data_IF_834448791136
#
_entry.id   IF_834448791136
#
_cell.length_a   1.000
_cell.length_b   1.000
_cell.length_c   1.000
_cell.angle_alpha   90.00
_cell.angle_beta   90.00
_cell.angle_gamma   90.00
#
_symmetry.space_group_name_H-M   'P 1'
#
loop_
_entity.id
_entity.type
_entity.pdbx_description
1 polymer ?
#
# COMPACT_ATOMS: atom_id res chain seq x y z
N UNK A 1 18.53 3.03 18.07
CA UNK A 1 17.64 2.00 18.65
C UNK A 1 18.37 1.12 18.22
N UNK A 2 17.76 -0.19 18.65
CA UNK A 2 17.33 -1.54 18.35
C UNK A 2 16.50 -1.85 17.42
N UNK A 3 16.35 -2.45 16.52
CA UNK A 3 15.22 -2.66 15.42
C UNK A 3 14.52 -3.50 16.04
N UNK A 4 13.42 -3.45 16.96
CA UNK A 4 12.10 -4.01 17.69
C UNK A 4 12.36 -5.75 16.28
N UNK A 5 11.87 -6.72 17.08
CA UNK A 5 11.89 -8.18 16.29
C UNK A 5 10.99 -8.02 15.13
N UNK A 6 10.65 -8.83 14.31
CA UNK A 6 9.90 -8.94 13.89
C UNK A 6 8.84 -9.80 14.53
N UNK A 7 6.99 -9.47 14.46
CA UNK A 7 6.58 -10.36 15.04
C UNK A 7 6.17 -11.88 13.98
N UNK A 8 5.99 -12.99 14.37
CA UNK A 8 5.54 -13.65 13.61
C UNK A 8 4.43 -14.52 13.94
N UNK A 9 4.03 -15.23 12.73
CA UNK A 9 2.80 -16.26 12.73
C UNK A 9 3.11 -17.43 11.87
N UNK A 10 2.85 -18.50 12.58
CA UNK A 10 3.25 -19.64 11.82
C UNK A 10 4.85 -19.85 11.27
N UNK A 11 5.47 -19.27 12.48
CA UNK A 11 7.33 -19.54 11.84
C UNK A 11 7.52 -18.41 10.99
N UNK A 12 6.26 -17.35 10.02
CA UNK A 12 7.00 -16.29 8.89
C UNK A 12 6.82 -15.18 9.71
N UNK A 13 7.85 -14.36 9.19
CA UNK A 13 7.72 -12.89 9.61
C UNK A 13 6.74 -12.34 8.70
N UNK A 14 5.93 -11.22 10.01
CA UNK A 14 4.76 -10.20 9.65
C UNK A 14 4.91 -9.30 9.43
N UNK A 15 4.72 -8.58 7.85
CA UNK A 15 5.30 -6.96 7.60
C UNK A 15 4.28 -5.98 8.86
N UNK A 16 5.17 -5.05 9.18
CA UNK A 16 4.80 -4.01 10.24
C UNK A 16 3.27 -3.49 9.44
N UNK A 17 2.70 -3.59 8.12
CA UNK A 17 1.90 -3.00 7.22
C UNK A 17 0.94 -4.24 7.59
N UNK A 18 0.99 -5.21 7.75
CA UNK A 18 0.20 -6.39 7.05
C UNK A 18 -0.81 -6.01 8.52
N UNK A 19 -2.42 -6.47 8.55
CA UNK A 19 -3.25 -6.63 9.19
C UNK A 19 -3.14 -7.94 10.47
N UNK A 20 -3.94 -7.86 11.28
CA UNK A 20 -4.32 -8.80 12.36
C UNK A 20 -5.84 -9.11 12.42
N UNK A 21 -6.12 -10.76 11.84
CA UNK A 21 -7.80 -10.99 12.21
C UNK A 21 -8.51 -10.27 13.06
N UNK A 22 -8.31 -10.10 14.20
CA UNK A 22 -9.00 -9.47 15.35
C UNK A 22 -8.85 -8.01 15.37
N UNK A 23 -7.93 -7.46 14.24
CA UNK A 23 -8.52 -5.97 14.15
C UNK A 23 -8.96 -5.21 13.11
N UNK A 24 -9.85 -6.13 12.65
CA UNK A 24 -11.11 -6.08 11.89
C UNK A 24 -12.08 -5.63 12.62
N UNK A 25 -12.82 -4.77 12.34
CA UNK A 25 -14.10 -3.86 13.06
C UNK A 25 -15.19 -3.79 11.64
N UNK A 26 -16.13 -4.08 12.45
CA UNK A 26 -17.89 -4.23 11.62
C UNK A 26 -17.36 -3.08 10.64
N UNK A 27 -17.71 -3.28 9.35
CA UNK A 27 -17.73 -2.38 8.41
C UNK A 27 -19.22 -1.60 8.72
N UNK A 28 -19.28 -0.46 9.18
CA UNK A 28 -20.62 0.82 9.16
C UNK A 28 -21.06 0.96 7.99
N UNK A 29 -22.38 0.65 7.81
CA UNK A 29 -23.48 1.35 6.38
C UNK A 29 -22.83 2.37 5.91
N UNK A 30 -22.27 2.79 4.97
CA UNK A 30 -22.30 3.69 4.26
C UNK A 30 -23.36 4.77 3.86
N UNK A 31 -23.41 6.42 4.02
CA UNK A 31 -25.12 6.67 3.98
C UNK A 31 -24.89 8.10 2.78
N UNK A 32 -25.04 8.56 1.89
CA UNK A 32 -25.08 9.82 1.53
C UNK A 32 -25.29 11.01 2.78
N UNK A 33 -24.54 12.24 2.73
CA UNK A 33 -24.00 13.08 3.48
C UNK A 33 -24.37 14.34 2.12
N UNK A 34 -23.97 15.57 3.06
CA UNK A 34 -24.61 16.94 2.60
C UNK A 34 -23.08 17.12 1.55
N UNK A 35 -22.32 16.64 2.05
CA UNK A 35 -20.50 16.85 0.78
C UNK A 35 -20.19 15.31 0.60
N UNK A 36 -21.11 14.70 0.13
CA UNK A 36 -20.05 13.14 -0.39
C UNK A 36 -21.04 12.22 0.64
N UNK A 37 -19.86 11.05 1.37
CA UNK A 37 -20.07 9.74 2.07
C UNK A 37 -20.04 9.98 3.37
N UNK A 38 -20.75 9.68 4.71
CA UNK A 38 -20.28 8.83 6.07
C UNK A 38 -20.40 7.32 6.46
N UNK A 39 -20.40 7.39 7.36
CA UNK A 39 -20.97 5.99 8.20
C UNK A 39 -21.76 6.33 8.66
N UNK A 40 -22.87 5.75 8.61
CA UNK A 40 -24.68 6.10 9.72
C UNK A 40 -24.46 6.28 11.09
N UNK A 41 -23.10 5.62 12.04
CA UNK A 41 -23.53 5.71 13.56
C UNK A 41 -22.51 7.02 13.15
N UNK A 42 -22.10 7.99 12.15
CA UNK A 42 -21.25 8.96 12.39
C UNK A 42 -20.03 9.15 12.79
N UNK A 43 -19.40 8.15 13.24
CA UNK A 43 -18.09 7.90 13.95
C UNK A 43 -16.87 8.16 12.70
N UNK A 44 -15.93 8.59 13.11
CA UNK A 44 -14.53 8.54 13.02
C UNK A 44 -13.49 7.33 12.65
N UNK A 45 -12.91 7.02 12.33
CA UNK A 45 -11.51 5.84 12.12
C UNK A 45 -11.14 6.51 13.66
N UNK A 46 -10.85 7.48 13.55
CA UNK A 46 -10.22 8.33 15.41
C UNK A 46 -11.26 9.18 16.03
N UNK A 47 -12.68 8.63 16.13
CA UNK A 47 -13.80 9.54 16.75
C UNK A 47 -14.20 10.81 16.79
N UNK A 48 -13.90 11.16 15.34
CA UNK A 48 -13.80 12.98 14.57
C UNK A 48 -15.42 12.26 14.17
N UNK A 49 -16.19 13.28 14.79
CA UNK A 49 -17.77 13.94 14.16
C UNK A 49 -17.36 13.52 12.46
N UNK A 50 -18.76 13.18 11.85
CA UNK A 50 -18.59 12.48 10.15
C UNK A 50 -17.87 12.01 10.10
N UNK A 51 -16.42 11.61 10.85
CA UNK A 51 -15.51 10.21 10.30
C UNK A 51 -14.17 10.24 8.89
N UNK A 52 -14.73 11.68 8.55
CA UNK A 52 -13.59 12.23 7.57
C UNK A 52 -12.42 12.88 8.32
N UNK A 53 -11.11 12.48 7.67
CA UNK A 53 -10.23 13.48 7.86
C UNK A 53 -10.70 15.32 6.90
N UNK A 54 -9.32 15.79 7.35
CA UNK A 54 -8.98 17.13 7.37
C UNK A 54 -9.35 17.35 5.25
N UNK A 55 -9.19 16.06 4.13
CA UNK A 55 -9.26 16.35 3.32
C UNK A 55 -10.47 15.80 2.66
N UNK A 56 -11.29 15.52 3.40
CA UNK A 56 -12.80 14.74 3.00
C UNK A 56 -12.95 13.40 3.11
N UNK A 57 -11.83 12.64 3.55
CA UNK A 57 -11.66 11.32 3.08
C UNK A 57 -12.30 10.42 4.01
N UNK A 58 -13.07 9.49 3.90
CA UNK A 58 -13.69 8.73 5.28
C UNK A 58 -12.23 7.31 4.79
N UNK A 59 -12.59 7.04 6.33
CA UNK A 59 -11.39 6.02 6.17
C UNK A 59 -12.22 4.34 6.92
N UNK A 60 -11.50 3.76 6.22
CA UNK A 60 -11.81 2.03 6.81
C UNK A 60 -11.41 2.32 8.07
N UNK A 61 -12.22 1.70 8.68
CA UNK A 61 -11.57 1.52 10.63
C UNK A 61 -10.88 0.20 11.20
N UNK A 62 -10.35 0.36 11.66
CA UNK A 62 -9.67 -0.64 12.60
C UNK A 62 -9.03 -0.71 13.96
N UNK A 63 -9.13 -1.83 14.76
CA UNK A 63 -8.65 -1.90 16.14
C UNK A 63 -6.94 -1.96 16.08
N UNK A 64 -6.53 -1.29 17.17
CA UNK A 64 -5.37 -1.29 17.41
C UNK A 64 -4.70 -2.71 18.05
N UNK A 65 -4.77 -3.76 17.82
CA UNK A 65 -4.24 -5.13 18.47
C UNK A 65 -3.50 -5.90 17.42
N UNK A 66 -2.16 -5.27 16.93
CA UNK A 66 -1.09 -6.08 16.36
C UNK A 66 -0.61 -6.76 16.75
N UNK A 67 -0.40 -8.38 16.60
CA UNK A 67 -0.13 -9.27 17.13
C UNK A 67 -1.41 -10.13 17.64
N UNK A 68 -2.63 -9.84 17.77
CA UNK A 68 -3.79 -10.64 18.08
C UNK A 68 -4.59 -11.38 17.21
N UNK A 69 -5.00 -12.60 17.30
CA UNK A 69 -5.34 -13.50 15.79
C UNK A 69 -4.86 -14.17 15.15
N UNK A 70 -4.99 -14.44 13.92
CA UNK A 70 -3.73 -14.14 12.67
C UNK A 70 -3.38 -13.15 11.90
N UNK A 71 -2.42 -13.37 11.40
CA UNK A 71 -1.71 -12.63 10.45
C UNK A 71 -2.55 -13.16 9.18
N UNK A 72 -3.06 -11.60 8.76
CA UNK A 72 -3.08 -11.41 7.30
C UNK A 72 -2.62 -10.93 6.25
N UNK A 73 -1.74 -11.74 5.51
CA UNK A 73 -0.41 -11.10 4.49
C UNK A 73 -0.88 -10.29 3.11
N UNK A 74 -2.08 -10.78 3.16
CA UNK A 74 -2.85 -9.96 1.97
C UNK A 74 -3.67 -8.31 2.06
N UNK A 75 -4.13 -8.34 3.59
CA UNK A 75 -4.67 -7.25 3.92
C UNK A 75 -3.68 -6.46 4.44
N UNK A 76 -3.99 -5.02 3.95
CA UNK A 76 -3.13 -3.97 4.51
C UNK A 76 -3.86 -2.91 5.42
N UNK A 77 -3.10 -3.15 7.24
CA UNK A 77 -3.84 -2.23 8.20
C UNK A 77 -3.87 -0.62 7.84
N UNK A 78 -4.79 0.10 7.59
CA UNK A 78 -4.81 1.02 6.94
C UNK A 78 -3.99 2.12 8.15
N UNK A 79 -4.45 2.35 9.34
CA UNK A 79 -3.50 3.26 10.26
C UNK A 79 -2.07 2.65 9.79
N UNK A 80 -1.39 2.03 9.86
CA UNK A 80 -0.15 1.37 9.90
C UNK A 80 0.53 1.79 8.74
N UNK A 81 0.00 1.54 7.82
CA UNK A 81 0.21 2.15 6.25
C UNK A 81 0.46 3.57 6.18
N UNK A 82 -0.82 4.55 6.90
CA UNK A 82 -0.93 5.50 6.48
C UNK A 82 0.48 6.16 7.47
N UNK A 83 0.81 5.63 8.40
CA UNK A 83 1.86 5.98 8.94
C UNK A 83 3.38 5.49 8.54
N UNK A 84 3.54 4.40 7.91
CA UNK A 84 4.71 4.16 7.23
C UNK A 84 4.77 5.02 5.98
N UNK A 85 3.78 5.29 5.06
CA UNK A 85 3.75 6.33 4.39
C UNK A 85 4.43 7.45 4.12
N UNK A 86 3.51 8.32 5.14
CA UNK A 86 4.21 9.44 5.67
C UNK A 86 5.11 9.60 6.69
N UNK A 87 5.56 8.86 7.06
CA UNK A 87 6.59 9.07 7.93
C UNK A 87 7.99 8.22 7.38
N UNK A 88 8.17 8.03 5.93
CA UNK A 88 8.50 6.69 5.03
C UNK A 88 9.64 5.83 5.97
N UNK A 89 8.74 5.10 6.72
CA UNK A 89 9.11 3.99 7.00
C UNK A 89 9.40 2.58 6.29
N UNK A 90 10.19 1.50 6.70
CA UNK A 90 9.41 0.22 5.93
C UNK A 90 8.49 -0.15 6.39
N UNK A 91 7.75 -0.68 5.15
CA UNK A 91 6.47 -1.38 5.35
C UNK A 91 6.71 -2.47 6.35
N UNK A 92 8.03 -3.23 6.15
CA UNK A 92 8.35 -4.53 6.56
C UNK A 92 8.29 -4.52 8.28
N UNK A 93 9.40 -3.61 8.39
CA UNK A 93 9.65 -3.61 9.99
C UNK A 93 9.08 -2.64 10.89
N UNK A 94 8.60 -1.46 10.58
CA UNK A 94 8.15 0.04 10.82
C UNK A 94 9.33 1.12 11.31
N UNK A 95 10.31 0.56 10.99
CA UNK A 95 11.50 1.29 11.22
C UNK A 95 11.97 2.60 10.11
N UNK A 96 13.07 2.68 9.92
CA UNK A 96 13.61 4.15 9.10
C UNK A 96 13.49 2.82 7.86
N UNK A 97 13.01 3.90 6.67
CA UNK A 97 13.72 3.30 5.31
C UNK A 97 15.29 3.61 4.86
N UNK A 98 15.49 2.85 3.81
CA UNK A 98 17.07 2.97 3.34
C UNK A 98 16.86 4.63 2.33
N UNK A 99 17.78 5.34 2.47
CA UNK A 99 18.43 5.99 2.08
C UNK A 99 19.36 6.35 2.01
N UNK A 100 19.83 6.99 0.07
CA UNK A 100 20.65 6.97 -0.15
C UNK A 100 21.15 8.50 -1.33
N UNK A 101 21.51 9.36 -1.70
CA UNK A 101 21.95 10.17 -2.87
C UNK A 101 20.79 9.73 -4.04
N UNK A 102 20.49 8.80 -4.52
CA UNK A 102 19.22 8.47 -5.46
C UNK A 102 18.01 8.44 -4.92
N UNK A 103 18.03 8.63 -3.36
CA UNK A 103 16.89 8.66 -2.46
C UNK A 103 16.39 7.44 -2.47
N UNK A 104 14.95 7.34 -1.67
CA UNK A 104 14.61 6.11 -0.79
C UNK A 104 13.88 5.07 -1.40
N UNK A 105 14.25 4.05 -0.86
CA UNK A 105 14.11 2.62 -1.70
C UNK A 105 12.65 2.26 -1.60
N UNK A 106 11.94 1.71 -3.12
CA UNK A 106 10.76 0.90 -3.32
C UNK A 106 10.91 -0.59 -3.87
N UNK A 107 9.54 -0.72 -3.71
CA UNK A 107 9.43 -1.69 -4.59
C UNK A 107 8.44 -2.17 -5.61
N UNK A 108 8.52 -1.92 -6.87
CA UNK A 108 7.37 -1.74 -7.65
C UNK A 108 7.16 -2.98 -8.23
N UNK A 109 5.73 -3.22 -8.85
CA UNK A 109 5.38 -4.09 -10.16
C UNK A 109 6.57 -3.63 -11.53
N UNK A 110 6.73 -4.81 -12.26
CA UNK A 110 7.44 -4.58 -13.26
C UNK A 110 6.76 -4.21 -14.07
N UNK A 111 6.79 -2.88 -14.82
CA UNK A 111 6.73 -2.11 -16.04
C UNK A 111 7.40 -1.94 -17.07
N UNK A 112 8.68 -2.63 -16.98
CA UNK A 112 9.82 -2.48 -17.70
C UNK A 112 9.27 -2.63 -19.16
N UNK A 113 9.47 -1.43 -20.31
CA UNK A 113 8.93 -1.68 -21.54
C UNK A 113 7.65 -0.42 -21.45
N UNK A 114 7.30 0.06 -21.02
CA UNK A 114 5.92 1.21 -20.67
C UNK A 114 7.13 2.28 -20.67
N UNK A 115 6.10 3.65 -21.63
CA UNK A 115 7.05 4.98 -22.07
C UNK A 115 7.26 5.51 -20.92
N UNK A 116 8.65 5.52 -20.15
CA UNK A 116 8.54 6.78 -19.08
C UNK A 116 8.44 6.15 -17.75
N UNK A 117 7.94 5.05 -17.35
CA UNK A 117 8.43 4.35 -16.45
C UNK A 117 9.68 4.26 -15.90
N UNK A 118 9.89 4.07 -14.67
CA UNK A 118 9.25 3.97 -13.59
C UNK A 118 9.40 5.89 -12.90
N UNK A 119 9.25 7.05 -13.73
CA UNK A 119 9.20 8.29 -13.18
C UNK A 119 7.94 8.08 -13.32
N UNK A 120 6.97 9.25 -12.34
CA UNK A 120 5.55 9.19 -11.98
C UNK A 120 4.51 8.36 -11.43
N UNK A 121 5.42 7.17 -11.07
CA UNK A 121 4.93 6.22 -10.96
C UNK A 121 4.52 5.86 -9.67
N UNK A 122 2.83 5.66 -9.38
CA UNK A 122 2.07 5.73 -8.68
C UNK A 122 2.15 3.91 -7.77
N UNK A 123 2.75 4.28 -6.04
CA UNK A 123 2.45 3.56 -5.30
C UNK A 123 1.56 3.41 -4.51
N UNK A 124 1.01 2.48 -3.53
CA UNK A 124 -0.25 2.58 -2.60
C UNK A 124 1.77 1.58 -1.23
N UNK A 125 2.22 0.96 -2.05
CA UNK A 125 3.35 0.51 -0.96
C UNK A 125 4.47 1.71 -0.69
N UNK A 126 4.65 1.50 0.96
CA UNK A 126 5.53 1.93 1.71
C UNK A 126 7.15 1.66 1.39
N UNK A 127 7.70 2.87 1.51
CA UNK A 127 9.75 2.18 1.44
C UNK A 127 9.69 1.12 2.02
N UNK A 128 11.05 0.94 2.14
CA UNK A 128 11.81 -0.47 2.79
C UNK A 128 12.96 -0.27 2.80
N UNK A 129 13.99 -0.67 4.25
CA UNK A 129 15.20 -0.73 4.12
C UNK A 129 15.91 -1.89 3.88
N UNK A 130 17.13 -1.77 3.26
CA UNK A 130 17.83 -2.86 2.86
C UNK A 130 17.74 -4.04 3.26
N UNK A 131 17.99 -4.38 4.43
CA UNK A 131 17.80 -5.83 5.11
C UNK A 131 16.13 -6.43 4.62
N UNK A 132 15.08 -5.71 4.88
CA UNK A 132 13.82 -6.03 4.56
C UNK A 132 13.61 -6.62 3.24
N UNK A 133 14.29 -5.70 1.78
CA UNK A 133 13.76 -5.87 0.61
C UNK A 133 13.86 -7.18 0.19
N UNK A 134 14.39 -8.18 0.67
CA UNK A 134 14.54 -9.40 0.36
C UNK A 134 13.22 -10.38 0.56
N UNK A 135 12.80 -9.98 2.11
CA UNK A 135 11.63 -10.44 2.72
C UNK A 135 10.48 -9.89 1.76
N UNK A 136 10.24 -8.54 1.81
CA UNK A 136 9.08 -7.72 0.83
C UNK A 136 9.29 -8.83 -0.13
N UNK A 137 9.90 -8.42 -1.22
CA UNK A 137 9.98 -9.71 -2.87
C UNK A 137 9.81 -10.63 -2.82
N UNK A 138 9.90 -11.82 -1.44
CA UNK A 138 9.46 -12.76 -1.65
C UNK A 138 7.94 -13.40 -0.92
N UNK A 139 7.80 -12.40 0.16
CA UNK A 139 6.03 -12.27 0.90
C UNK A 139 5.05 -11.99 0.45
N UNK A 140 5.47 -10.59 -0.54
CA UNK A 140 3.98 -9.56 -1.19
C UNK A 140 3.93 -10.83 -2.48
N UNK A 141 2.41 -11.22 -2.32
CA UNK A 141 1.61 -11.54 -3.27
C UNK A 141 1.62 -11.00 -4.41
N UNK A 142 1.19 -10.04 -4.52
CA UNK A 142 1.24 -8.57 -5.74
C UNK A 142 2.56 -8.69 -6.42
N UNK A 143 3.43 -8.62 -5.68
CA UNK A 143 4.81 -8.91 -6.57
C UNK A 143 5.86 -9.85 -6.67
N UNK A 144 4.85 -10.82 -6.54
CA UNK A 144 5.80 -12.09 -6.39
C UNK A 144 6.50 -12.64 -7.75
N UNK A 145 7.56 -12.42 -8.47
CA UNK A 145 7.79 -12.91 -9.54
C UNK A 145 7.75 -11.70 -10.76
N UNK A 146 7.55 -10.50 -10.14
CA UNK A 146 7.00 -9.21 -11.08
C UNK A 146 7.91 -8.18 -10.35
N UNK A 147 8.44 -8.11 -9.48
CA UNK A 147 8.85 -7.16 -8.80
C UNK A 147 10.51 -6.65 -9.55
N UNK A 148 10.50 -4.67 -9.25
CA UNK A 148 11.76 -3.93 -9.46
C UNK A 148 11.82 -3.39 -8.70
N UNK A 149 13.10 -3.67 -7.90
CA UNK A 149 13.69 -1.67 -7.16
C UNK A 149 13.89 -0.84 -6.90
N UNK A 150 13.15 0.26 -6.85
CA UNK A 150 13.42 1.72 -7.46
C UNK A 150 13.76 2.93 -6.07
N UNK A 151 15.19 3.39 -6.60
CA UNK A 151 14.83 4.21 -5.71
C UNK A 151 14.09 5.62 -6.39
N UNK A 152 13.83 6.56 -5.43
CA UNK A 152 13.12 7.31 -5.90
C UNK A 152 13.77 8.19 -4.76
N UNK A 153 13.83 9.90 -5.66
CA UNK A 153 14.57 11.26 -4.85
C UNK A 153 13.15 12.03 -4.15
N UNK A 154 12.12 12.18 -4.87
CA UNK A 154 11.29 12.44 -4.05
C UNK A 154 9.80 11.54 -4.25
N UNK A 155 9.24 11.72 -2.76
CA UNK A 155 7.67 10.98 -2.35
C UNK A 155 6.55 11.90 -2.30
N UNK A 156 5.74 11.94 -3.14
CA UNK A 156 4.67 13.05 -3.09
C UNK A 156 3.46 12.24 -3.00
N UNK A 157 3.08 12.59 -1.47
CA UNK A 157 1.41 11.61 -1.10
C UNK A 157 0.59 12.51 -1.43
N UNK A 158 -0.06 12.58 -2.49
CA UNK A 158 -0.84 13.47 -3.36
C UNK A 158 -2.09 12.77 -3.53
N UNK A 159 -2.16 10.41 -3.15
CA UNK A 159 -3.45 9.90 -3.56
C UNK A 159 -4.06 9.40 -2.40
N UNK A 160 -5.30 8.63 -2.77
CA UNK A 160 -5.98 8.08 -1.74
C UNK A 160 -6.22 6.70 -2.76
N UNK A 161 -5.78 5.10 -2.08
CA UNK A 161 -6.40 4.44 -2.57
C UNK A 161 -7.65 3.43 -2.12
N UNK A 162 -8.84 3.69 -2.65
CA UNK A 162 -10.06 2.98 -1.49
C UNK A 162 -11.42 2.75 -2.83
N UNK A 163 -12.28 2.51 -2.19
CA UNK A 163 -13.45 2.11 -2.69
C UNK A 163 -14.20 3.86 -3.13
N UNK A 164 -15.05 4.17 -4.37
CA UNK A 164 -15.22 4.88 -4.41
C UNK A 164 -17.00 5.07 -4.51
N UNK A 165 -17.74 5.65 -4.18
CA UNK A 165 -18.99 5.27 -4.37
C UNK A 165 -19.58 6.84 -5.62
N UNK A 166 -21.20 6.47 -5.58
CA UNK A 166 -21.86 7.74 -6.17
C UNK A 166 -23.20 7.83 -5.82
N UNK A 167 -23.96 8.96 -5.81
CA UNK A 167 -25.06 9.04 -5.12
C UNK A 167 -26.14 8.46 -5.85
N UNK A 168 -26.93 8.02 -5.09
CA UNK A 168 -28.49 7.59 -5.70
C UNK A 168 -29.36 8.23 -4.89
N UNK A 169 -30.97 7.74 -5.66
CA UNK A 169 -31.94 8.24 -4.68
C UNK A 169 -32.19 8.07 -3.52
N UNK A 170 -31.84 7.28 -3.01
CA UNK A 170 -32.09 7.05 -1.48
C UNK A 170 -30.97 7.67 -0.71
N UNK A 171 -31.00 7.33 0.92
CA UNK A 171 -29.58 7.63 1.57
C UNK A 171 -28.74 6.71 1.24
N UNK A 172 -28.47 5.86 0.90
CA UNK A 172 -27.79 4.51 0.66
C UNK A 172 -26.70 4.84 -0.84
N UNK A 173 -25.37 5.25 -0.71
CA UNK A 173 -25.01 5.27 -1.73
C UNK A 173 -24.66 4.29 -2.49
N UNK A 174 -24.57 3.71 -4.16
CA UNK A 174 -23.99 2.60 -4.60
C UNK A 174 -22.31 3.20 -5.09
N UNK A 175 -21.75 1.83 -4.56
CA UNK A 175 -20.66 2.04 -5.01
C UNK A 175 -19.75 1.69 -6.94
N UNK A 176 -18.91 2.50 -7.05
CA UNK A 176 -19.49 3.14 -8.56
C UNK A 176 -17.94 2.03 -8.77
N UNK A 177 -16.78 2.65 -8.26
CA UNK A 177 -15.18 2.11 -8.36
C UNK A 177 -14.99 0.98 -7.67
N UNK A 178 -14.17 0.39 -7.78
CA UNK A 178 -13.57 -0.77 -6.52
C UNK A 178 -12.09 -0.34 -6.65
N UNK A 179 -11.04 -0.37 -5.70
CA UNK A 179 -9.70 -0.55 -5.23
C UNK A 179 -8.97 0.76 -6.30
N UNK A 180 -9.47 2.14 -6.36
CA UNK A 180 -8.87 2.96 -7.12
C UNK A 180 -8.22 3.67 -6.48
N UNK A 181 -7.57 4.49 -6.92
CA UNK A 181 -6.61 5.95 -6.60
C UNK A 181 -7.22 6.88 -7.20
N UNK A 182 -7.50 8.00 -6.36
CA UNK A 182 -8.05 9.30 -6.38
C UNK A 182 -7.16 10.47 -5.55
N UNK A 183 -6.57 11.26 -6.30
CA UNK A 183 -5.59 12.20 -6.13
C UNK A 183 -6.48 13.27 -5.50
N UNK A 184 -5.63 14.22 -4.46
CA UNK A 184 -5.87 15.13 -3.55
C UNK A 184 -6.61 16.08 -4.17
N UNK A 185 -6.70 16.56 -5.43
CA UNK A 185 -7.56 17.42 -6.48
C UNK A 185 -8.64 16.89 -6.73
N UNK A 186 -9.12 15.92 -7.07
CA UNK A 186 -9.98 15.12 -7.39
C UNK A 186 -11.56 14.88 -6.26
N UNK A 187 -12.49 16.02 -6.47
CA UNK A 187 -14.03 15.79 -5.77
C UNK A 187 -14.12 14.73 -4.96
N UNK A 188 -13.97 13.43 -5.92
CA UNK A 188 -14.43 12.24 -5.80
C UNK A 188 -13.94 11.65 -4.14
N UNK A 189 -12.87 12.48 -3.96
CA UNK A 189 -12.26 11.51 -2.52
C UNK A 189 -12.92 12.06 -1.35
N UNK A 190 -14.88 12.75 -1.61
CA UNK A 190 -15.20 12.89 -0.51
C UNK A 190 -16.30 11.77 -0.65
N UNK A 191 -16.24 10.76 -1.65
CA UNK A 191 -16.81 10.12 -2.03
C UNK A 191 -16.64 8.29 -1.94
N UNK A 192 -15.11 8.21 -1.31
CA UNK A 192 -14.56 7.46 -1.28
C UNK A 192 -14.38 6.96 0.44
N UNK A 193 -14.38 5.47 0.29
CA UNK A 193 -13.60 5.10 1.50
C UNK A 193 -12.32 4.56 1.16
N UNK A 194 -11.53 5.18 1.77
CA UNK A 194 -10.14 5.21 1.72
C UNK A 194 -9.58 3.84 2.78
N UNK A 195 -8.84 3.11 2.09
CA UNK A 195 -7.75 2.15 2.17
C UNK A 195 -5.90 2.04 3.11
N UNK A 196 -5.97 2.81 1.85
CA UNK A 196 -4.51 3.32 1.70
C UNK A 196 -3.74 4.79 1.07
N UNK A 197 -2.87 5.51 1.94
CA UNK A 197 -2.43 6.53 1.17
C UNK A 197 -1.55 6.17 -0.41
N UNK A 198 -1.63 6.62 -1.30
CA UNK A 198 -1.03 6.19 -2.57
C UNK A 198 -0.08 7.56 -2.92
N UNK A 199 1.25 7.03 -3.29
CA UNK A 199 2.44 8.34 -3.62
C UNK A 199 2.65 8.30 -5.08
N UNK A 200 3.33 9.49 -5.52
CA UNK A 200 3.72 9.37 -6.64
C UNK A 200 5.48 9.69 -6.90
N UNK A 201 5.80 8.69 -7.13
CA UNK A 201 7.48 8.51 -7.38
C UNK A 201 8.27 9.74 -8.46
N UNK A 202 9.25 10.23 -8.13
CA UNK A 202 9.77 11.11 -9.02
C UNK A 202 11.34 11.19 -8.37
N UNK A 203 11.74 11.40 -9.90
CA UNK A 203 13.71 11.45 -9.89
C UNK A 203 13.37 9.45 -9.41
N UNK A 204 13.11 9.11 -10.71
CA UNK A 204 13.49 7.08 -10.14
C UNK A 204 14.68 6.89 -10.89
N UNK A 205 15.19 5.90 -9.84
CA UNK A 205 16.10 5.15 -10.64
C UNK A 205 15.58 3.40 -10.33
N UNK A 206 16.47 2.87 -11.41
CA UNK A 206 16.76 1.89 -11.07
C UNK A 206 17.27 0.84 -10.52
N UNK A 207 17.06 -0.41 -9.70
CA UNK A 207 18.51 -0.70 -8.93
C UNK A 207 17.88 -2.36 -9.05
N UNK A 208 19.17 -2.99 -8.98
CA UNK A 208 19.37 -4.60 -9.33
C UNK A 208 19.36 -5.28 -7.87
N UNK A 209 18.01 -6.00 -7.81
CA UNK A 209 17.65 -7.10 -6.71
C UNK A 209 18.57 -7.57 -6.16
N UNK A 210 19.51 -8.12 -7.04
CA UNK A 210 20.87 -9.30 -6.41
C UNK A 210 21.91 -7.62 -5.68
N UNK A 211 22.14 -6.56 -5.63
CA UNK A 211 23.04 -5.88 -4.60
C UNK A 211 22.09 -5.40 -3.50
N UNK A 212 20.59 -5.67 -3.17
CA UNK A 212 19.36 -5.89 -2.50
C UNK A 212 19.28 -7.35 -1.82
N UNK A 213 20.53 -8.02 -2.30
CA UNK A 213 20.39 -9.49 -1.39
C UNK A 213 18.75 -10.51 -2.14
N UNK A 214 18.50 -9.85 -3.00
CA UNK A 214 17.23 -10.76 -3.68
C UNK A 214 17.78 -11.67 -5.12
N UNK A 215 17.59 -13.03 -4.61
CA UNK A 215 18.23 -13.99 -5.15
C UNK A 215 16.84 -13.60 -6.56
N UNK A 216 16.81 -13.06 -7.78
CA UNK A 216 16.30 -13.39 -8.77
C UNK A 216 16.12 -14.56 -9.47
N UNK A 217 15.47 -15.42 -9.50
CA UNK A 217 15.31 -16.58 -10.28
C UNK A 217 15.37 -16.34 -11.38
N UNK A 218 16.96 -16.91 -12.33
CA UNK A 218 16.77 -16.32 -13.87
C UNK A 218 16.00 -17.61 -14.59
N UNK A 219 15.15 -16.86 -14.95
CA UNK A 219 14.43 -18.32 -16.26
C UNK A 219 15.21 -17.78 -17.26
N UNK A 220 16.40 -19.19 -17.21
CA UNK A 220 16.71 -19.22 -18.52
C UNK A 220 15.75 -20.18 -19.59
N UNK A 221 15.15 -19.48 -20.98
CA UNK A 221 14.12 -19.93 -21.69
C UNK A 221 15.32 -21.13 -22.44
N UNK A 222 14.94 -22.26 -22.42
CA UNK A 222 15.67 -23.34 -22.96
C UNK A 222 15.29 -23.14 -24.37
N UNK A 223 16.21 -22.64 -25.09
CA UNK A 223 16.56 -22.40 -26.54
C UNK A 223 16.56 -24.03 -27.19
N UNK A 224 15.46 -23.83 -27.80
CA UNK A 224 14.67 -25.17 -28.82
C UNK A 224 15.89 -24.76 -30.06
N UNK A 225 16.38 -26.04 -29.81
CA UNK A 225 17.53 -26.34 -30.71
C UNK A 225 16.58 -27.06 -31.99
N UNK A 226 16.04 -25.97 -32.86
CA UNK A 226 15.23 -27.27 -33.94
C UNK A 226 16.07 -28.31 -34.77
N UNK A 227 15.02 -29.51 -35.08
CA UNK A 227 15.46 -30.55 -35.30
C UNK A 227 14.99 -30.77 -36.72
N UNK A 228 15.66 -30.55 -37.87
CA UNK A 228 15.44 -31.08 -39.16
C UNK A 228 15.38 -32.26 -39.09
N UNK A 229 14.51 -32.81 -39.48
CA UNK A 229 14.26 -33.80 -40.38
C UNK A 229 13.16 -34.10 -41.15
#
# INVERSE_FOLDING_TARGET
MPRPLPLTCKGLPVPYIAAWSNERLPRPTVVTAKEGIAFADALGANGHAQGRDRDGVLWKRWALRRGDGEAEFDVVHAPRQKRAMRKLLCQVCGGPSDENEEGRLFLLEDYRGVEGWPEREVTVHPPLCRPCAPLAARLCPHLRGKVVAVRARQVSIDGVYGDVYRRSDGPFPVLAEKEQVVFTDDWRRKWMVGAQLAATLTGCTVVDLAELGVETAVRTCPVRTGSAA
#
